data_IF_677437811967
#
_entry.id   IF_677437811967
#
_cell.length_a   1.000
_cell.length_b   1.000
_cell.length_c   1.000
_cell.angle_alpha   90.00
_cell.angle_beta   90.00
_cell.angle_gamma   90.00
#
_symmetry.space_group_name_H-M   'P 1'
#
loop_
_entity.id
_entity.type
_entity.pdbx_description
1 polymer ?
#
# COMPACT_ATOMS: atom_id res chain seq x y z
N UNK A 1 8.50 12.79 27.88
CA UNK A 1 8.23 10.88 27.48
C UNK A 1 6.96 11.07 27.35
N UNK A 2 6.25 11.81 28.04
CA UNK A 2 4.52 12.20 27.66
C UNK A 2 3.53 12.81 26.57
N UNK A 3 4.61 13.39 25.70
CA UNK A 3 3.75 14.17 24.72
C UNK A 3 3.88 12.98 23.28
N UNK A 4 4.17 12.01 23.32
CA UNK A 4 4.34 11.12 22.85
C UNK A 4 2.86 10.31 22.13
N UNK A 5 2.22 10.21 23.46
CA UNK A 5 0.66 9.30 23.48
C UNK A 5 -0.11 9.86 22.58
N UNK A 6 0.24 11.37 22.72
CA UNK A 6 -1.03 12.19 22.42
C UNK A 6 -1.57 12.05 20.93
N UNK A 7 -0.56 11.70 19.62
CA UNK A 7 -0.73 11.93 18.02
C UNK A 7 -2.43 11.08 17.37
N UNK A 8 -2.72 9.98 18.49
CA UNK A 8 -4.06 9.83 17.71
C UNK A 8 -5.09 9.53 19.31
N UNK A 9 -4.78 9.96 20.24
CA UNK A 9 -6.21 10.13 21.70
C UNK A 9 -6.84 11.04 21.53
N UNK A 10 -6.93 11.83 20.69
CA UNK A 10 -8.07 12.85 19.96
C UNK A 10 -9.11 12.45 18.80
N UNK A 11 -8.60 10.93 18.10
CA UNK A 11 -9.02 11.07 17.20
C UNK A 11 -9.47 9.35 17.53
N UNK A 12 -9.40 8.49 18.86
CA UNK A 12 -10.28 7.03 19.34
C UNK A 12 -11.60 7.71 18.78
N UNK A 13 -12.64 8.48 19.58
CA UNK A 13 -13.77 9.58 18.90
C UNK A 13 -14.23 9.87 18.19
N UNK A 14 -13.42 10.44 17.09
CA UNK A 14 -13.80 10.95 15.60
C UNK A 14 -13.40 9.82 14.31
N UNK A 15 -13.66 8.35 14.57
CA UNK A 15 -13.22 7.85 13.39
C UNK A 15 -13.93 8.07 12.09
N UNK A 16 -14.02 9.19 11.64
CA UNK A 16 -14.94 9.43 10.25
C UNK A 16 -14.39 8.33 9.16
N UNK A 17 -14.93 7.50 8.89
CA UNK A 17 -14.98 6.27 7.41
C UNK A 17 -16.17 7.14 6.41
N UNK A 18 -14.76 7.20 5.54
CA UNK A 18 -14.75 7.67 4.23
C UNK A 18 -15.71 6.48 3.11
N UNK A 19 -15.40 5.41 3.34
CA UNK A 19 -15.82 4.22 2.44
C UNK A 19 -15.73 3.34 2.92
N UNK A 20 -15.75 1.89 3.14
CA UNK A 20 -15.61 1.09 3.55
C UNK A 20 -16.39 -0.26 2.74
N UNK A 21 -15.55 -1.47 1.83
CA UNK A 21 -15.79 -2.20 1.27
C UNK A 21 -15.16 -3.97 1.74
N UNK A 22 -16.15 -4.55 2.41
CA UNK A 22 -16.26 -6.17 2.69
C UNK A 22 -16.01 -7.17 1.05
N UNK A 23 -14.91 -7.84 1.06
CA UNK A 23 -15.12 -9.17 0.11
C UNK A 23 -14.34 -10.47 0.65
N UNK A 24 -14.30 -11.29 -0.11
CA UNK A 24 -14.00 -12.73 0.58
C UNK A 24 -12.79 -12.84 0.10
N UNK A 25 -11.76 -13.28 1.01
CA UNK A 25 -10.25 -13.13 0.91
C UNK A 25 -10.43 -14.42 -0.24
N UNK A 26 -9.24 -13.81 -1.17
CA UNK A 26 -9.28 -14.46 -2.58
C UNK A 26 -8.59 -15.83 -2.58
N UNK A 27 -8.24 -17.18 -2.90
CA UNK A 27 -7.60 -17.94 -3.06
C UNK A 27 -6.35 -17.92 -4.21
N UNK A 28 -4.91 -17.64 -3.58
CA UNK A 28 -3.81 -17.99 -4.04
C UNK A 28 -3.43 -19.18 -5.06
N UNK A 29 -3.60 -19.34 -6.16
CA UNK A 29 -3.29 -20.50 -7.22
C UNK A 29 -2.32 -20.17 -8.29
N UNK A 30 -1.46 -20.96 -8.34
CA UNK A 30 0.34 -20.81 -8.97
C UNK A 30 0.07 -19.09 -8.22
N UNK A 31 0.37 -18.61 -7.56
CA UNK A 31 1.00 -17.53 -7.28
C UNK A 31 0.15 -16.23 -7.87
N UNK A 32 -1.01 -16.57 -7.93
CA UNK A 32 -2.05 -15.38 -8.82
C UNK A 32 -3.10 -15.27 -7.68
N UNK A 33 -3.77 -14.23 -7.74
CA UNK A 33 -5.46 -14.43 -7.08
C UNK A 33 -6.10 -13.21 -8.20
N UNK A 34 -5.34 -12.89 -9.23
CA UNK A 34 -6.14 -12.66 -10.55
C UNK A 34 -7.12 -11.61 -10.30
N UNK A 35 -6.74 -10.64 -8.89
CA UNK A 35 -7.86 -9.65 -8.77
C UNK A 35 -6.31 -8.20 -7.88
N UNK A 36 -7.55 -7.29 -8.63
CA UNK A 36 -7.20 -6.33 -8.55
C UNK A 36 -7.59 -4.92 -7.45
N UNK A 37 -7.42 -4.49 -6.46
CA UNK A 37 -8.03 -3.81 -5.76
C UNK A 37 -8.12 -2.56 -5.84
N UNK A 38 -9.24 -1.50 -6.46
CA UNK A 38 -9.34 -0.28 -7.32
C UNK A 38 -9.95 0.69 -6.47
N UNK A 39 -9.01 1.66 -5.90
CA UNK A 39 -9.80 2.63 -4.91
C UNK A 39 -9.58 4.27 -5.42
N UNK A 40 -10.83 4.77 -5.50
CA UNK A 40 -10.99 5.79 -5.95
C UNK A 40 -10.99 7.57 -4.89
N UNK A 41 -10.13 7.95 -4.82
CA UNK A 41 -10.32 8.89 -2.94
C UNK A 41 -10.73 10.02 -3.51
N UNK A 42 -11.12 10.50 -4.84
CA UNK A 42 -12.10 11.58 -4.82
C UNK A 42 -13.45 11.64 -4.52
N UNK A 43 -13.89 10.04 -5.16
CA UNK A 43 -15.21 9.55 -5.04
C UNK A 43 -15.41 8.69 -3.78
N UNK A 44 -14.60 8.64 -2.91
CA UNK A 44 -14.30 7.40 -1.95
C UNK A 44 -15.05 6.07 -2.51
N UNK A 45 -14.59 5.37 -3.44
CA UNK A 45 -14.85 4.30 -4.16
C UNK A 45 -13.86 3.37 -3.55
N UNK A 46 -14.36 2.43 -3.06
CA UNK A 46 -13.06 0.92 -3.40
C UNK A 46 -14.16 -0.17 -3.92
N UNK A 47 -13.60 -0.66 -4.71
CA UNK A 47 -13.65 -1.96 -5.96
C UNK A 47 -12.86 -2.91 -6.10
N UNK A 48 -13.31 -3.98 -6.45
CA UNK A 48 -12.90 -5.30 -6.93
C UNK A 48 -12.44 -5.35 -8.44
N UNK A 49 -11.35 -5.48 -9.15
CA UNK A 49 -11.43 -5.69 -10.58
C UNK A 49 -11.00 -6.98 -10.72
N UNK A 50 -11.49 -7.91 -12.33
CA UNK A 50 -10.77 -8.62 -12.91
C UNK A 50 -9.59 -8.12 -13.20
N UNK A 51 -7.80 -9.38 -13.08
CA UNK A 51 -6.91 -9.32 -14.33
C UNK A 51 -7.35 -10.04 -15.47
N UNK A 52 -7.18 -9.22 -16.72
CA UNK A 52 -7.82 -10.10 -17.93
C UNK A 52 -6.75 -11.02 -18.12
N UNK A 53 -6.89 -11.86 -18.88
CA UNK A 53 -5.90 -13.08 -18.82
C UNK A 53 -5.05 -12.66 -20.03
N UNK A 54 -5.37 -11.73 -20.96
CA UNK A 54 -4.55 -11.60 -21.52
C UNK A 54 -2.92 -10.65 -21.34
N UNK A 55 -3.50 -9.85 -20.14
CA UNK A 55 -2.67 -8.69 -18.92
C UNK A 55 -1.33 -10.29 -18.70
N UNK A 56 -2.19 -11.20 -17.69
CA UNK A 56 -1.90 -11.76 -17.27
C UNK A 56 -0.63 -12.82 -17.72
N UNK A 57 -0.66 -13.50 -19.25
CA UNK A 57 -0.11 -14.16 -20.18
C UNK A 57 1.12 -13.11 -20.94
N UNK A 58 1.04 -11.88 -20.94
CA UNK A 58 1.82 -11.36 -21.91
C UNK A 58 2.41 -10.58 -20.08
N UNK A 59 2.30 -10.16 -19.72
CA UNK A 59 2.95 -9.38 -18.34
C UNK A 59 3.60 -10.12 -17.06
N UNK A 60 2.91 -11.63 -16.94
CA UNK A 60 3.67 -12.02 -15.83
C UNK A 60 3.11 -11.63 -14.34
N UNK A 61 2.75 -10.22 -14.03
CA UNK A 61 2.73 -9.63 -12.73
C UNK A 61 3.98 -8.63 -12.39
N UNK A 62 4.02 -7.96 -10.81
CA UNK A 62 4.51 -7.27 -10.50
C UNK A 62 4.57 -5.76 -11.37
N UNK A 63 5.83 -5.36 -12.09
CA UNK A 63 6.02 -4.55 -12.72
C UNK A 63 5.50 -4.46 -13.93
N UNK A 64 4.88 -5.40 -14.81
CA UNK A 64 4.75 -5.49 -16.27
C UNK A 64 2.89 -5.28 -15.68
N UNK A 65 2.38 -5.69 -14.70
CA UNK A 65 0.92 -5.17 -14.50
C UNK A 65 0.87 -3.62 -13.82
N UNK A 66 1.74 -3.39 -13.36
CA UNK A 66 1.94 -1.92 -12.55
C UNK A 66 1.89 -0.84 -13.98
N UNK A 67 2.83 -1.25 -15.12
CA UNK A 67 2.76 0.00 -16.46
C UNK A 67 1.00 -0.44 -17.03
N UNK A 68 1.13 -1.57 -17.04
CA UNK A 68 -0.33 -1.94 -17.82
C UNK A 68 -1.74 -1.00 -17.33
N UNK A 69 -1.53 -0.84 -16.03
CA UNK A 69 -2.85 -0.46 -15.69
C UNK A 69 -2.56 1.22 -15.69
N UNK A 70 -1.62 1.39 -15.12
CA UNK A 70 -1.33 3.09 -15.22
C UNK A 70 -1.43 3.43 -16.85
N UNK A 71 -0.96 2.95 -17.82
CA UNK A 71 -1.59 3.07 -19.04
C UNK A 71 -2.88 3.11 -19.50
N UNK A 72 -3.65 2.26 -19.15
CA UNK A 72 -4.84 2.46 -19.05
C UNK A 72 -5.52 3.86 -17.92
N UNK A 73 -5.17 4.11 -17.15
CA UNK A 73 -5.29 4.92 -16.13
C UNK A 73 -5.15 6.40 -16.54
N UNK A 74 -4.16 6.42 -17.55
CA UNK A 74 -3.60 8.07 -18.28
C UNK A 74 -3.53 8.44 -19.36
N UNK A 75 -3.47 10.04 -20.30
CA UNK A 75 -3.51 10.07 -21.55
C UNK A 75 -1.93 10.27 -21.09
N UNK A 76 -1.43 11.08 -22.42
CA UNK A 76 -0.42 11.32 -23.07
C UNK A 76 -0.46 13.02 -22.77
N UNK A 77 -1.34 13.65 -22.12
CA UNK A 77 -1.49 15.09 -21.38
C UNK A 77 -1.40 15.21 -19.59
N UNK A 78 -1.85 13.49 -19.19
CA UNK A 78 -1.18 13.54 -17.72
C UNK A 78 -0.57 13.60 -17.33
N UNK A 79 -0.58 14.74 -15.94
CA UNK A 79 0.75 15.13 -14.79
C UNK A 79 1.08 13.87 -14.01
N UNK A 80 1.99 14.04 -12.97
CA UNK A 80 2.41 13.42 -11.85
C UNK A 80 1.24 13.67 -10.95
N UNK A 81 1.01 14.97 -10.65
CA UNK A 81 -0.12 15.31 -9.83
C UNK A 81 -1.75 15.75 -10.31
N UNK A 82 -1.75 14.95 -11.64
CA UNK A 82 -3.26 14.85 -11.94
C UNK A 82 -3.99 13.75 -11.21
N UNK A 83 -5.26 13.78 -11.08
CA UNK A 83 -6.17 12.96 -9.94
C UNK A 83 -6.22 11.28 -10.76
N UNK A 84 -5.89 11.51 -12.29
CA UNK A 84 -6.19 10.62 -12.95
C UNK A 84 -4.86 9.77 -13.14
N UNK A 85 -3.87 10.55 -12.88
CA UNK A 85 -2.29 9.54 -12.22
C UNK A 85 -2.00 8.40 -11.06
N UNK A 86 -2.33 7.56 -11.63
CA UNK A 86 -2.22 6.46 -10.45
C UNK A 86 -1.09 6.28 -9.63
N UNK A 87 -1.13 5.91 -8.45
CA UNK A 87 -0.32 5.22 -7.82
C UNK A 87 -0.56 3.20 -7.27
N UNK A 88 0.47 2.60 -8.14
CA UNK A 88 -0.31 1.12 -8.02
C UNK A 88 0.93 0.34 -7.24
N UNK A 89 0.32 -0.22 -6.11
CA UNK A 89 1.37 -1.59 -5.88
C UNK A 89 1.14 -2.79 -6.37
N UNK A 90 2.11 -3.29 -6.62
CA UNK A 90 2.39 -4.55 -7.31
C UNK A 90 2.79 -5.97 -7.10
N UNK A 91 2.31 -7.01 -6.66
CA UNK A 91 2.88 -8.19 -6.64
C UNK A 91 3.07 -8.94 -7.83
N UNK A 92 4.43 -9.56 -7.38
CA UNK A 92 4.87 -11.14 -8.37
C UNK A 92 4.29 -12.44 -8.24
N UNK A 93 4.09 -12.79 -9.09
CA UNK A 93 3.67 -14.68 -8.80
C UNK A 93 4.40 -14.93 -7.76
N UNK A 94 6.10 -14.78 -7.32
CA UNK A 94 6.68 -16.12 -6.24
C UNK A 94 7.04 -14.72 -5.32
N UNK A 95 5.89 -13.78 -5.29
CA UNK A 95 5.19 -13.37 -4.12
C UNK A 95 5.01 -13.99 -2.67
N UNK A 96 5.89 -13.46 -1.73
CA UNK A 96 5.53 -14.19 -0.26
C UNK A 96 6.24 -15.46 0.00
N UNK A 97 6.79 -16.02 -1.61
CA UNK A 97 7.02 -17.95 -1.11
C UNK A 97 7.93 -17.16 -0.35
N UNK A 98 7.83 -18.60 0.85
CA UNK A 98 8.72 -18.51 2.14
C UNK A 98 10.06 -19.36 2.12
N UNK A 99 10.35 -20.40 1.14
CA UNK A 99 11.32 -21.19 0.66
C UNK A 99 12.47 -20.70 0.02
N UNK A 100 12.06 -19.26 -0.39
CA UNK A 100 12.90 -18.53 -1.33
C UNK A 100 13.50 -17.33 -0.22
N UNK A 101 14.74 -17.04 -0.13
CA UNK A 101 14.63 -15.17 0.41
C UNK A 101 14.55 -14.77 -0.67
N UNK A 102 14.22 -13.50 -0.38
CA UNK A 102 13.88 -12.14 -0.79
C UNK A 102 12.90 -11.87 -1.82
N UNK A 103 12.02 -12.95 -1.49
CA UNK A 103 10.26 -12.59 -2.14
C UNK A 103 9.35 -11.74 -2.05
N UNK A 104 9.47 -10.87 -0.70
CA UNK A 104 8.44 -9.82 -0.47
C UNK A 104 8.79 -8.58 -1.36
N UNK A 105 9.12 -8.72 -2.69
CA UNK A 105 9.33 -7.52 -2.97
C UNK A 105 8.01 -6.78 -3.75
N UNK A 106 7.52 -5.75 -3.48
CA UNK A 106 6.90 -5.00 -3.86
C UNK A 106 7.33 -3.81 -5.01
N UNK A 107 6.22 -3.58 -6.07
CA UNK A 107 6.73 -2.62 -6.88
C UNK A 107 5.28 -1.43 -6.96
N UNK A 108 5.83 -0.31 -7.34
CA UNK A 108 5.05 0.98 -6.73
C UNK A 108 5.50 1.65 -8.34
N UNK A 109 4.36 1.54 -8.85
CA UNK A 109 4.46 2.54 -10.26
C UNK A 109 3.10 3.68 -10.30
N UNK A 110 3.81 5.25 -11.13
CA UNK A 110 3.15 5.81 -11.37
C UNK A 110 3.89 7.04 -11.94
N UNK A 111 3.39 7.88 -12.66
CA UNK A 111 4.36 8.96 -13.23
C UNK A 111 4.59 10.04 -12.08
N UNK A 112 6.29 9.81 -12.21
CA UNK A 112 6.92 10.43 -11.59
C UNK A 112 7.00 11.93 -11.36
N UNK A 113 7.47 12.60 -10.54
CA UNK A 113 7.54 14.28 -10.08
C UNK A 113 8.42 15.32 -10.80
N UNK A 114 9.40 13.68 -10.67
CA UNK A 114 10.88 14.24 -11.47
C UNK A 114 11.46 13.80 -12.17
N UNK A 115 10.66 13.01 -13.38
CA UNK A 115 10.97 12.99 -14.60
C UNK A 115 9.64 13.54 -15.79
N UNK A 116 8.53 12.91 -14.91
CA UNK A 116 7.22 13.37 -15.89
C UNK A 116 7.01 12.28 -16.27
N UNK A 117 7.61 10.93 -16.42
CA UNK A 117 7.52 9.90 -17.00
C UNK A 117 7.59 8.46 -16.36
N UNK A 118 6.76 7.46 -16.54
CA UNK A 118 6.17 6.10 -15.62
C UNK A 118 7.64 5.72 -15.11
N UNK A 119 7.20 6.12 -13.65
CA UNK A 119 8.82 5.32 -12.89
C UNK A 119 8.20 4.02 -12.60
N UNK A 120 9.40 3.10 -12.04
CA UNK A 120 8.63 2.05 -11.41
C UNK A 120 9.94 2.16 -9.63
N UNK A 121 9.24 1.77 -9.05
CA UNK A 121 10.08 1.31 -7.34
C UNK A 121 9.78 0.09 -7.06
N UNK A 122 11.09 -0.57 -6.46
CA UNK A 122 11.32 -1.56 -6.24
C UNK A 122 11.68 -1.81 -4.31
N UNK A 123 10.27 -1.91 -3.56
CA UNK A 123 10.97 -1.91 -2.05
C UNK A 123 10.75 -3.34 -1.49
N UNK A 124 11.58 -3.88 -0.96
CA UNK A 124 11.33 -4.98 0.03
C UNK A 124 10.12 -4.77 1.38
N UNK A 125 9.81 -5.14 2.66
CA UNK A 125 9.08 -5.23 3.40
C UNK A 125 7.92 -6.30 3.18
N UNK A 126 6.47 -6.02 3.63
CA UNK A 126 5.51 -7.16 4.19
C UNK A 126 4.39 -6.68 3.27
N UNK A 127 4.66 -5.45 2.63
CA UNK A 127 3.45 -4.77 1.82
C UNK A 127 2.73 -5.92 0.94
N UNK A 128 3.38 -6.44 -0.14
CA UNK A 128 3.01 -7.39 -0.97
C UNK A 128 2.89 -8.59 -1.24
N UNK A 129 3.54 -9.23 0.11
CA UNK A 129 2.93 -10.51 0.87
C UNK A 129 1.73 -10.01 1.23
N UNK A 130 1.52 -9.39 2.15
CA UNK A 130 0.51 -8.96 3.04
C UNK A 130 -0.95 -8.80 2.31
N UNK A 131 -0.77 -7.95 0.78
CA UNK A 131 -1.56 -7.63 -0.27
C UNK A 131 -2.26 -8.96 -0.76
N UNK A 132 -1.36 -9.94 -1.37
CA UNK A 132 -1.14 -10.91 -2.05
C UNK A 132 -1.99 -12.01 -1.27
N UNK A 133 -1.78 -11.75 -0.07
CA UNK A 133 -2.71 -13.00 0.80
C UNK A 133 -4.03 -12.92 1.49
N UNK A 134 -3.71 -11.71 1.27
CA UNK A 134 -5.25 -10.79 1.74
C UNK A 134 -6.18 -10.86 0.44
N UNK A 135 -5.43 -11.44 -0.78
CA UNK A 135 -6.77 -11.74 -2.42
C UNK A 135 -6.13 -10.85 -3.11
N UNK A 136 -5.51 -10.10 -3.47
CA UNK A 136 -5.05 -8.92 -4.59
C UNK A 136 -3.46 -8.71 -4.93
N UNK A 137 -3.31 -8.81 -6.41
CA UNK A 137 -2.49 -8.73 -6.95
C UNK A 137 -1.57 -7.57 -7.08
N UNK A 138 -3.18 -6.74 -7.62
CA UNK A 138 -2.11 -5.32 -7.97
C UNK A 138 -3.51 -4.50 -6.24
N UNK A 139 -3.01 -3.19 -6.32
CA UNK A 139 -3.71 -1.93 -5.40
C UNK A 139 -3.45 -0.72 -6.05
N UNK A 140 -4.62 -0.49 -6.71
CA UNK A 140 -4.48 0.33 -7.27
C UNK A 140 -5.34 1.76 -6.72
N UNK A 141 -4.57 2.68 -6.81
CA UNK A 141 -4.72 4.05 -6.32
C UNK A 141 -5.33 5.49 -7.16
N UNK A 142 -6.08 5.78 -7.51
CA UNK A 142 -6.28 7.09 -8.25
C UNK A 142 -6.98 8.16 -7.55
N UNK A 143 -7.37 9.26 -8.02
CA UNK A 143 -7.86 10.28 -7.59
C UNK A 143 -6.98 10.92 -5.89
N UNK A 144 -8.07 12.43 -5.27
CA UNK A 144 -7.13 12.90 -4.43
C UNK A 144 -8.31 12.79 -3.45
N UNK A 145 -7.65 12.51 -2.08
CA UNK A 145 -8.52 12.87 -0.77
C UNK A 145 -9.01 14.22 -0.47
N UNK A 146 -9.99 14.69 0.13
CA UNK A 146 -9.90 16.32 0.42
C UNK A 146 -8.78 16.56 1.93
N UNK A 147 -8.86 15.53 2.67
CA UNK A 147 -7.92 15.62 4.22
C UNK A 147 -7.16 14.19 3.90
N UNK A 148 -6.05 14.22 4.85
CA UNK A 148 -5.44 13.09 5.34
C UNK A 148 -5.78 12.03 5.73
N UNK A 149 -5.80 11.00 4.69
CA UNK A 149 -6.47 9.58 4.63
C UNK A 149 -5.39 8.48 5.18
N UNK A 150 -6.16 7.63 5.60
CA UNK A 150 -5.19 5.85 5.88
C UNK A 150 -6.60 4.89 5.39
N UNK A 151 -5.71 4.04 4.45
CA UNK A 151 -6.58 3.09 3.57
C UNK A 151 -5.87 1.87 4.57
N UNK A 152 -6.83 1.19 5.33
CA UNK A 152 -6.70 -0.08 6.07
C UNK A 152 -7.04 -1.08 5.57
N UNK A 153 -6.48 -2.19 5.39
CA UNK A 153 -6.19 -3.27 4.16
C UNK A 153 -6.66 -4.25 6.02
N UNK A 154 -7.41 -5.12 5.88
CA UNK A 154 -7.20 -6.30 6.92
C UNK A 154 -7.84 -7.34 5.95
N UNK A 155 -6.67 -8.58 5.57
CA UNK A 155 -7.11 -9.42 5.10
C UNK A 155 -7.25 -10.44 5.20
N UNK A 156 -7.51 -10.41 6.80
CA UNK A 156 -7.96 -11.66 7.43
C UNK A 156 -9.23 -11.39 8.21
N UNK A 157 -9.85 -10.06 7.76
CA UNK A 157 -11.16 -10.09 8.03
C UNK A 157 -12.06 -9.92 6.47
N UNK A 158 -11.17 -9.19 5.67
CA UNK A 158 -11.64 -9.48 4.48
C UNK A 158 -12.29 -8.16 4.36
N UNK A 159 -11.81 -6.70 4.88
CA UNK A 159 -12.03 -5.86 5.12
C UNK A 159 -11.12 -4.33 4.43
N UNK A 160 -11.38 -3.85 3.68
CA UNK A 160 -10.71 -2.35 3.54
C UNK A 160 -11.11 -0.99 4.10
N UNK A 161 -11.12 -0.52 4.67
CA UNK A 161 -11.67 1.10 4.93
C UNK A 161 -10.28 2.08 4.29
N UNK A 162 -11.37 3.25 4.28
CA UNK A 162 -10.54 4.85 4.22
C UNK A 162 -11.11 5.46 5.29
N UNK A 163 -9.82 5.95 6.30
CA UNK A 163 -10.39 6.48 7.59
C UNK A 163 -9.61 8.09 7.41
N UNK A 164 -10.80 9.32 7.48
CA UNK A 164 -10.45 10.69 7.28
C UNK A 164 -9.16 10.80 9.08
N UNK A 165 -8.11 11.49 8.76
CA UNK A 165 -7.41 11.79 9.96
C UNK A 165 -6.66 13.19 9.19
N UNK A 166 -7.38 14.18 9.25
CA UNK A 166 -6.72 15.64 9.27
C UNK A 166 -5.38 15.70 10.32
N UNK A 167 -4.28 16.43 10.62
CA UNK A 167 -3.33 16.71 11.04
C UNK A 167 -2.75 16.13 11.60
N UNK A 168 -2.78 14.94 11.58
CA UNK A 168 -1.31 13.90 11.84
C UNK A 168 0.25 14.18 11.05
N UNK A 169 0.72 14.28 12.23
CA UNK A 169 2.32 14.26 11.83
C UNK A 169 2.25 12.87 10.58
N UNK A 170 3.19 13.49 9.26
CA UNK A 170 3.70 12.68 8.44
C UNK A 170 5.26 11.98 8.91
N UNK A 171 5.46 12.16 10.07
CA UNK A 171 6.93 11.60 10.47
C UNK A 171 6.72 10.25 10.32
N UNK A 172 7.68 9.77 9.42
CA UNK A 172 7.72 7.86 9.09
C UNK A 172 7.84 7.23 10.56
N UNK A 173 8.66 7.53 11.28
CA UNK A 173 9.23 6.86 12.16
C UNK A 173 8.20 6.70 13.29
N UNK A 174 8.41 8.00 13.82
CA UNK A 174 7.22 7.89 14.26
C UNK A 174 5.57 7.52 14.14
N UNK A 175 5.16 8.02 12.86
CA UNK A 175 3.70 7.19 12.47
C UNK A 175 3.91 5.65 12.05
N UNK A 176 5.05 5.31 11.94
CA UNK A 176 4.97 3.68 11.76
C UNK A 176 5.06 2.69 12.90
N UNK A 177 5.81 3.67 14.05
CA UNK A 177 5.33 2.46 15.65
C UNK A 177 4.22 2.56 15.98
N UNK A 178 3.46 3.82 16.14
CA UNK A 178 2.16 4.08 16.10
C UNK A 178 0.89 3.01 15.61
N UNK A 179 1.07 3.56 14.32
CA UNK A 179 -0.06 2.61 13.43
C UNK A 179 -0.12 1.00 13.51
N UNK A 180 1.65 0.90 13.71
CA UNK A 180 1.64 -0.63 14.41
C UNK A 180 0.76 -1.05 15.47
N UNK A 181 0.83 -0.06 16.51
CA UNK A 181 0.42 0.12 17.85
C UNK A 181 -1.25 -0.27 17.99
N UNK A 182 -1.83 1.03 16.90
CA UNK A 182 -2.97 1.24 16.70
C UNK A 182 -3.54 -0.07 15.79
N UNK A 183 -3.16 -0.71 15.32
CA UNK A 183 -3.86 -1.61 14.07
C UNK A 183 -3.58 -3.25 14.43
N UNK A 184 -2.51 -3.56 15.74
CA UNK A 184 -2.20 -4.90 15.78
C UNK A 184 -3.32 -5.22 17.07
N UNK A 185 -3.75 -6.55 17.38
CA UNK A 185 -5.01 -6.55 18.47
C UNK A 185 -4.04 -6.98 19.54
N UNK A 186 -2.48 -7.46 19.66
CA UNK A 186 -1.86 -7.53 20.55
C UNK A 186 -0.13 -7.45 20.38
N UNK A 187 0.61 -7.68 20.93
CA UNK A 187 1.80 -7.70 21.05
C UNK A 187 2.75 -8.66 19.81
N UNK A 188 2.21 -9.83 19.81
CA UNK A 188 2.56 -10.89 18.86
C UNK A 188 1.94 -10.69 17.30
N UNK A 189 1.12 -9.93 17.38
CA UNK A 189 -0.06 -9.26 15.67
C UNK A 189 0.92 -8.39 14.90
N UNK A 190 1.70 -7.85 16.11
CA UNK A 190 2.62 -6.54 15.68
C UNK A 190 3.49 -7.43 14.06
N UNK A 191 3.96 -7.97 14.42
CA UNK A 191 4.36 -8.87 12.95
C UNK A 191 3.08 -9.12 11.94
N UNK A 192 1.97 -9.19 12.12
CA UNK A 192 1.36 -9.48 11.04
C UNK A 192 0.52 -7.73 10.49
N UNK A 193 1.17 -6.90 10.88
CA UNK A 193 1.21 -5.23 10.18
C UNK A 193 2.28 -4.89 9.50
N UNK A 194 2.28 -4.01 7.97
CA UNK A 194 3.06 -3.50 7.73
C UNK A 194 2.19 -2.48 6.92
N UNK A 195 2.98 -0.90 6.57
CA UNK A 195 2.88 0.07 6.38
C UNK A 195 3.36 0.69 5.27
N UNK A 196 3.10 1.44 4.51
CA UNK A 196 3.36 2.41 3.44
C UNK A 196 3.27 3.63 4.18
N UNK A 197 4.32 4.65 4.34
CA UNK A 197 4.06 5.58 4.31
C UNK A 197 4.73 6.75 3.53
N UNK A 198 4.78 8.06 3.70
CA UNK A 198 6.26 8.72 3.23
C UNK A 198 5.90 10.27 4.34
N UNK A 199 7.20 10.79 4.54
CA UNK A 199 7.55 11.74 5.48
C UNK A 199 6.96 13.52 4.63
N UNK A 200 6.82 14.43 5.59
CA UNK A 200 6.25 15.16 5.20
C UNK A 200 7.59 16.63 4.01
N UNK A 201 8.72 15.65 3.87
CA UNK A 201 9.31 16.22 3.18
C UNK A 201 8.83 15.79 1.52
N UNK A 202 8.00 15.01 1.37
CA UNK A 202 7.20 14.53 0.31
C UNK A 202 6.16 15.69 -0.58
N UNK A 203 5.64 16.33 0.71
CA UNK A 203 4.54 17.47 0.36
C UNK A 203 5.98 18.96 -0.14
N UNK A 204 6.63 18.86 0.02
CA UNK A 204 7.57 20.64 -0.58
C UNK A 204 8.45 19.83 -1.06
N UNK A 205 8.47 18.69 -1.92
CA UNK A 205 9.49 18.19 -2.97
C UNK A 205 9.49 17.07 -4.04
N UNK A 206 9.95 17.18 -5.11
CA UNK A 206 9.52 16.02 -6.00
C UNK A 206 10.08 15.11 -5.99
N UNK A 207 11.27 14.81 -4.76
CA UNK A 207 12.02 13.84 -4.85
C UNK A 207 11.54 12.98 -3.55
N UNK A 208 9.99 13.11 -3.38
CA UNK A 208 9.51 12.46 -1.96
C UNK A 208 9.66 10.90 -1.97
N UNK A 209 10.24 10.10 -1.02
CA UNK A 209 10.29 9.03 -1.15
C UNK A 209 8.76 7.67 -0.73
N UNK A 210 8.77 6.41 -0.81
CA UNK A 210 7.71 5.62 0.23
C UNK A 210 8.83 5.07 0.74
N UNK A 211 8.38 4.60 1.64
CA UNK A 211 8.32 3.50 2.93
C UNK A 211 7.57 2.65 3.26
N UNK A 212 8.16 1.51 3.23
CA UNK A 212 7.64 0.14 3.80
C UNK A 212 8.00 -0.65 4.48
N UNK A 213 7.21 -1.05 5.52
CA UNK A 213 7.60 -1.60 6.92
C UNK A 213 8.01 -3.32 7.16
N UNK A 214 8.00 -3.40 7.85
CA UNK A 214 7.93 -4.89 8.26
C UNK A 214 8.79 -5.12 10.09
N UNK A 215 8.04 -5.78 10.77
CA UNK A 215 8.35 -6.04 12.21
C UNK A 215 9.30 -7.17 12.70
N UNK A 216 10.53 -6.31 13.06
CA UNK A 216 11.58 -7.39 13.68
C UNK A 216 11.30 -7.84 15.00
N UNK A 217 10.43 -9.24 14.82
CA UNK A 217 10.14 -9.48 16.39
C UNK A 217 10.79 -9.38 17.10
N UNK A 218 12.73 -9.64 17.04
CA UNK A 218 13.77 -10.11 17.72
C UNK A 218 14.03 -8.66 18.52
N UNK A 219 14.00 -7.63 17.90
CA UNK A 219 14.22 -6.30 18.04
C UNK A 219 13.31 -5.62 18.74
N UNK A 220 11.71 -6.38 18.53
CA UNK A 220 10.55 -5.59 18.58
C UNK A 220 10.44 -4.03 18.11
N UNK A 221 10.82 -3.92 16.74
CA UNK A 221 11.22 -2.60 16.38
C UNK A 221 10.59 -2.52 14.72
N UNK A 222 9.69 -1.93 14.50
CA UNK A 222 9.98 -0.95 13.00
C UNK A 222 11.02 -1.42 11.96
N UNK A 223 11.04 -1.71 11.17
CA UNK A 223 11.67 -1.85 9.94
C UNK A 223 11.14 -1.31 8.97
N UNK A 224 12.41 -0.31 8.16
CA UNK A 224 11.79 0.84 7.08
C UNK A 224 12.55 -0.01 5.76
N UNK A 225 11.76 -0.14 4.72
CA UNK A 225 12.67 -0.28 3.39
C UNK A 225 11.91 0.70 2.30
N UNK A 226 12.75 1.06 1.57
CA UNK A 226 12.17 2.59 0.77
C UNK A 226 12.64 2.31 -0.38
N UNK A 227 11.41 2.43 -1.35
CA UNK A 227 11.06 2.90 -2.66
C UNK A 227 11.49 4.84 -2.64
N UNK A 228 12.71 4.32 -3.29
CA UNK A 228 13.40 5.72 -3.17
C UNK A 228 13.75 6.49 -4.17
N UNK A 229 13.25 6.49 -5.58
CA UNK A 229 13.51 6.76 -6.65
C UNK A 229 12.34 7.77 -7.25
N UNK A 230 12.21 8.44 -8.06
CA UNK A 230 11.38 9.01 -8.95
C UNK A 230 10.21 9.66 -8.26
N UNK A 231 10.32 10.05 -6.97
CA UNK A 231 8.96 11.42 -6.18
C UNK A 231 8.05 10.41 -5.83
N UNK A 232 7.89 8.89 -5.82
CA UNK A 232 6.03 8.06 -5.59
C UNK A 232 5.39 8.86 -4.07
N UNK A 233 6.88 9.05 -3.23
CA UNK A 233 6.42 9.58 -1.73
C UNK A 233 5.57 10.84 -2.16
N UNK A 234 5.95 11.70 -3.21
CA UNK A 234 5.37 12.90 -3.23
C UNK A 234 3.95 12.89 -4.19
N UNK A 235 3.62 12.06 -5.32
CA UNK A 235 2.61 11.47 -5.43
C UNK A 235 1.22 10.89 -4.36
N UNK A 236 2.11 10.23 -3.35
CA UNK A 236 1.22 9.95 -2.19
C UNK A 236 1.17 10.58 -1.46
N UNK A 237 1.72 11.78 -1.30
CA UNK A 237 1.28 12.93 -0.61
C UNK A 237 0.71 13.45 -1.06
N UNK A 238 0.76 13.84 -1.76
CA UNK A 238 -0.51 14.99 -3.15
C UNK A 238 -1.97 14.32 -3.38
N UNK A 239 -1.89 13.30 -3.41
CA UNK A 239 -3.18 12.74 -2.92
C UNK A 239 -3.49 12.32 -1.68
N UNK A 240 -3.05 12.67 -0.66
CA UNK A 240 -3.37 13.14 0.91
C UNK A 240 -3.41 11.86 1.35
N UNK A 241 -2.73 10.91 1.04
CA UNK A 241 -2.99 9.62 1.65
C UNK A 241 -1.73 9.88 3.11
N UNK A 242 -1.70 9.04 4.12
CA UNK A 242 -1.34 9.41 4.81
C UNK A 242 -0.07 8.41 5.41
N UNK A 243 -1.06 7.07 5.06
CA UNK A 243 -0.47 5.37 5.20
C UNK A 243 -1.23 4.82 4.47
N UNK A 244 -0.81 3.46 4.08
CA UNK A 244 -1.46 2.56 4.13
C UNK A 244 -0.68 1.55 4.78
N UNK A 245 -2.04 0.59 5.42
CA UNK A 245 -1.79 -0.12 6.27
C UNK A 245 -2.31 -1.69 6.08
N UNK A 246 -1.59 -2.68 5.96
CA UNK A 246 -1.86 -4.20 5.26
C UNK A 246 -1.79 -4.94 6.42
N UNK A 247 -2.96 -5.59 6.88
CA UNK A 247 -2.89 -6.44 8.30
C UNK A 247 -3.16 -7.89 7.30
N UNK A 248 -2.19 -8.73 7.99
CA UNK A 248 -2.43 -10.27 7.29
C UNK A 248 -1.93 -11.32 8.54
N UNK A 249 -2.41 -12.14 8.81
CA UNK A 249 -1.68 -13.67 9.67
C UNK A 249 -1.97 -14.74 8.58
N UNK A 250 -1.10 -15.70 8.80
CA UNK A 250 -1.05 -17.36 8.54
C UNK A 250 -0.35 -17.26 7.17
N UNK A 251 0.32 -17.03 6.98
CA UNK A 251 1.31 -17.36 5.92
C UNK A 251 2.15 -18.39 6.35
N UNK A 252 2.31 -19.53 5.38
CA UNK A 252 3.14 -20.04 5.58
C UNK A 252 3.79 -20.73 4.40
N UNK A 253 4.41 -21.88 4.23
CA UNK A 253 4.78 -22.63 2.85
C UNK A 253 4.18 -22.97 1.71
N UNK A 254 2.65 -23.30 2.13
CA UNK A 254 1.87 -23.72 1.33
C UNK A 254 0.94 -22.68 0.65
N UNK A 255 1.03 -21.08 1.19
CA UNK A 255 0.31 -19.76 0.81
C UNK A 255 0.26 -19.41 -0.29
N UNK A 256 1.20 -19.98 -0.94
CA UNK A 256 1.67 -19.27 -2.46
C UNK A 256 0.87 -20.18 -3.66
N UNK A 257 0.26 -21.47 -3.35
CA UNK A 257 0.19 -22.60 -3.64
C UNK A 257 0.85 -22.86 -5.49
N UNK A 258 1.90 -22.92 -5.62
CA UNK A 258 2.53 -23.15 -6.06
C UNK A 258 3.65 -23.76 -6.27
#
# INVERSE_FOLDING_TARGET
>A
MEENLSMFEGSKENKKILASFEFEPGKVEKGYTDRRLYINLSENKIEEKPIDLQVKETFTGGRGYGIWYLWDAVSSKTKWNDPENEIIFCTGPICGVTQYSGTGKTHVVTLSPETGTVNDNNAGGYLAPFLKFSGWDLLEIQGKAKEDVIIFIDGNKGKVIIEEVPGINSDTYLLTEKLTERYADDEKDKRNISIVSSGRGAENTNLGILNITWYDVRRRKVRIKQAGRGGTGSVFRDKRILAIVAKYSGINASSNNA
#
